data_IF_830329915864
#
_entry.id   IF_830329915864
#
_cell.length_a   1.000
_cell.length_b   1.000
_cell.length_c   1.000
_cell.angle_alpha   90.00
_cell.angle_beta   90.00
_cell.angle_gamma   90.00
#
_symmetry.space_group_name_H-M   'P 1'
#
loop_
_entity.id
_entity.type
_entity.pdbx_description
1 polymer ?
#
# COMPACT_ATOMS: atom_id res chain seq x y z
N UNK A 1 -15.87 0.79 19.60
CA UNK A 1 -15.82 -0.24 18.21
C UNK A 1 -15.65 -1.98 18.74
N UNK A 2 -15.99 -2.28 18.31
CA UNK A 2 -16.24 -3.89 18.62
C UNK A 2 -15.94 -4.38 17.57
N UNK A 3 -14.41 -4.93 17.96
CA UNK A 3 -13.27 -5.48 17.03
C UNK A 3 -13.89 -6.40 16.62
N UNK A 4 -14.55 -7.03 15.70
CA UNK A 4 -14.56 -8.26 15.20
C UNK A 4 -13.16 -8.99 14.86
N UNK A 5 -13.01 -9.74 16.01
CA UNK A 5 -12.13 -10.88 16.18
C UNK A 5 -12.16 -12.10 15.35
N UNK A 6 -11.79 -11.74 14.04
CA UNK A 6 -11.63 -13.08 13.05
C UNK A 6 -10.72 -13.84 13.33
N UNK A 7 -11.25 -15.07 13.96
CA UNK A 7 -10.35 -16.08 14.54
C UNK A 7 -9.49 -16.39 13.77
N UNK A 8 -8.00 -16.50 13.99
CA UNK A 8 -7.60 -16.55 12.40
C UNK A 8 -7.20 -18.29 11.69
N UNK A 9 -7.63 -19.15 12.91
CA UNK A 9 -8.13 -20.94 12.70
C UNK A 9 -9.51 -20.56 11.27
N UNK A 10 -10.37 -19.63 11.77
CA UNK A 10 -11.59 -19.66 10.94
C UNK A 10 -11.09 -18.69 9.14
N UNK A 11 -10.37 -18.08 9.44
CA UNK A 11 -10.10 -16.91 8.27
C UNK A 11 -9.18 -18.12 7.28
N UNK A 12 -7.81 -19.14 8.02
CA UNK A 12 -7.29 -19.89 7.38
C UNK A 12 -8.44 -21.27 6.56
N UNK A 13 -9.65 -21.71 7.39
CA UNK A 13 -10.42 -22.35 6.77
C UNK A 13 -10.82 -21.78 5.69
N UNK A 14 -11.53 -20.52 6.01
CA UNK A 14 -12.00 -19.92 4.76
C UNK A 14 -11.23 -19.94 3.17
N UNK A 15 -9.93 -19.58 3.35
CA UNK A 15 -8.82 -18.99 2.72
C UNK A 15 -8.46 -21.00 1.69
N UNK A 16 -8.39 -22.00 2.67
CA UNK A 16 -8.73 -23.15 2.02
C UNK A 16 -9.53 -23.92 1.12
N UNK A 17 -10.73 -23.69 1.99
CA UNK A 17 -12.06 -23.72 1.06
C UNK A 17 -12.23 -22.82 0.06
N UNK A 18 -12.24 -21.84 -0.14
CA UNK A 18 -11.94 -20.67 -1.48
C UNK A 18 -11.13 -21.43 -2.10
N UNK A 19 -9.92 -21.58 -2.32
CA UNK A 19 -8.66 -22.21 -3.25
C UNK A 19 -9.03 -23.18 -3.95
N UNK A 20 -9.45 -23.96 -2.96
CA UNK A 20 -10.03 -25.27 -3.11
C UNK A 20 -11.55 -25.33 -4.07
N UNK A 21 -12.57 -24.91 -3.85
CA UNK A 21 -13.41 -24.21 -4.70
C UNK A 21 -12.98 -23.49 -5.94
N UNK A 22 -11.88 -22.78 -6.02
CA UNK A 22 -11.81 -22.62 -6.92
C UNK A 22 -11.03 -23.58 -7.89
N UNK A 23 -10.11 -24.18 -7.14
CA UNK A 23 -9.56 -25.51 -7.96
C UNK A 23 -10.21 -26.51 -8.46
N UNK A 24 -11.34 -27.27 -7.78
CA UNK A 24 -12.69 -28.15 -8.15
C UNK A 24 -13.06 -27.48 -9.33
N UNK A 25 -13.34 -26.03 -9.68
CA UNK A 25 -13.88 -25.49 -10.57
C UNK A 25 -13.34 -25.07 -12.03
N UNK A 26 -11.89 -24.84 -12.20
CA UNK A 26 -10.77 -25.25 -12.88
C UNK A 26 -11.05 -26.87 -13.34
N UNK A 27 -10.84 -27.23 -12.98
CA UNK A 27 -11.00 -28.99 -13.01
C UNK A 27 -11.95 -29.16 -14.16
N UNK A 28 -13.10 -29.17 -13.42
CA UNK A 28 -14.21 -29.62 -14.05
C UNK A 28 -14.30 -28.73 -15.35
N UNK A 29 -14.20 -27.23 -15.46
CA UNK A 29 -13.72 -26.57 -16.40
C UNK A 29 -13.04 -27.27 -17.58
N UNK A 30 -11.89 -27.94 -17.24
CA UNK A 30 -11.38 -28.92 -17.82
C UNK A 30 -11.55 -30.17 -18.69
N UNK A 31 -11.99 -30.80 -17.85
CA UNK A 31 -12.77 -31.92 -17.62
C UNK A 31 -13.87 -31.60 -18.70
N UNK A 32 -14.51 -30.50 -18.80
CA UNK A 32 -16.03 -30.27 -19.76
C UNK A 32 -14.84 -30.08 -21.21
N UNK A 33 -13.88 -29.39 -21.43
CA UNK A 33 -12.92 -29.23 -22.20
C UNK A 33 -12.57 -30.63 -23.11
N UNK A 34 -12.07 -31.28 -22.19
CA UNK A 34 -11.69 -33.29 -22.44
C UNK A 34 -12.83 -33.55 -23.25
N UNK A 35 -14.52 -33.44 -22.74
CA UNK A 35 -15.62 -34.03 -23.34
C UNK A 35 -15.54 -33.39 -24.41
N UNK A 36 -15.69 -32.17 -24.31
CA UNK A 36 -15.42 -31.02 -25.38
C UNK A 36 -15.01 -31.73 -26.98
N UNK A 37 -13.60 -31.97 -26.32
CA UNK A 37 -12.40 -32.28 -27.59
C UNK A 37 -12.63 -33.33 -28.35
N UNK A 38 -13.43 -34.89 -27.26
CA UNK A 38 -13.94 -35.61 -27.70
C UNK A 38 -15.45 -36.16 -29.17
N UNK A 39 -16.12 -35.00 -28.41
CA UNK A 39 -17.05 -34.43 -29.10
C UNK A 39 -16.44 -34.03 -30.39
N UNK A 40 -15.47 -33.11 -30.13
CA UNK A 40 -15.52 -32.39 -31.38
C UNK A 40 -14.57 -33.06 -32.59
N UNK A 41 -13.79 -34.28 -32.16
CA UNK A 41 -13.20 -35.34 -32.95
C UNK A 41 -14.08 -36.55 -33.13
N UNK A 42 -15.38 -37.33 -32.48
CA UNK A 42 -16.57 -38.52 -33.21
C UNK A 42 -16.82 -37.62 -34.48
N UNK A 43 -17.81 -36.49 -33.54
CA UNK A 43 -19.03 -35.57 -34.42
C UNK A 43 -18.35 -34.90 -35.89
N UNK A 44 -17.06 -34.28 -35.66
CA UNK A 44 -16.39 -33.48 -36.49
C UNK A 44 -15.64 -33.68 -37.21
N UNK A 45 -14.88 -35.33 -36.69
CA UNK A 45 -13.76 -35.94 -37.70
C UNK A 45 -12.43 -34.57 -37.43
N UNK A 46 -11.78 -33.54 -36.57
CA UNK A 46 -11.63 -32.35 -36.68
C UNK A 46 -10.69 -32.74 -35.29
N UNK A 47 -8.74 -33.32 -35.67
CA UNK A 47 -7.68 -33.20 -34.86
C UNK A 47 -7.95 -31.97 -34.48
N UNK A 48 -7.58 -30.89 -35.49
CA UNK A 48 -7.32 -29.45 -34.98
C UNK A 48 -7.89 -29.20 -33.55
N UNK A 49 -9.52 -29.68 -33.96
CA UNK A 49 -10.10 -29.49 -32.79
C UNK A 49 -10.10 -29.85 -31.33
N UNK A 50 -9.82 -31.29 -31.61
CA UNK A 50 -9.14 -32.09 -30.48
C UNK A 50 -7.70 -31.74 -29.71
N UNK A 51 -6.65 -31.06 -29.95
CA UNK A 51 -6.03 -30.59 -30.01
C UNK A 51 -5.92 -29.34 -29.49
N UNK A 52 -6.96 -28.60 -30.15
CA UNK A 52 -7.04 -27.21 -29.21
C UNK A 52 -7.54 -27.18 -27.85
N UNK A 53 -8.67 -28.05 -27.55
CA UNK A 53 -9.60 -28.48 -26.43
C UNK A 53 -8.75 -29.29 -25.39
N UNK A 54 -7.82 -30.11 -25.69
CA UNK A 54 -6.56 -30.55 -24.72
C UNK A 54 -5.65 -29.42 -24.07
N UNK A 55 -5.32 -28.49 -25.52
CA UNK A 55 -4.21 -27.53 -24.55
C UNK A 55 -5.08 -26.57 -23.42
N UNK A 56 -6.64 -26.58 -23.47
CA UNK A 56 -7.40 -25.98 -22.88
C UNK A 56 -7.05 -26.36 -21.60
N UNK A 57 -7.37 -27.89 -21.72
CA UNK A 57 -7.88 -28.52 -20.69
C UNK A 57 -6.79 -28.88 -19.76
N UNK A 58 -5.33 -28.93 -20.57
CA UNK A 58 -4.16 -28.97 -19.81
C UNK A 58 -3.57 -27.44 -18.90
N UNK A 59 -4.76 -26.83 -19.14
CA UNK A 59 -3.97 -24.88 -18.85
C UNK A 59 -4.69 -25.09 -17.63
N UNK A 60 -6.35 -25.63 -17.98
CA UNK A 60 -7.05 -25.34 -16.70
C UNK A 60 -7.60 -26.42 -15.11
N UNK A 61 -6.69 -27.67 -15.84
CA UNK A 61 -6.36 -28.90 -14.84
C UNK A 61 -5.13 -28.10 -13.85
N UNK A 62 -3.96 -27.74 -14.91
CA UNK A 62 -2.44 -27.07 -14.39
C UNK A 62 -3.23 -26.10 -13.60
N UNK A 63 -4.08 -25.29 -13.80
CA UNK A 63 -4.26 -23.50 -13.11
C UNK A 63 -5.33 -24.39 -11.70
N UNK A 64 -5.81 -25.54 -12.08
CA UNK A 64 -6.66 -26.29 -10.82
C UNK A 64 -5.34 -26.47 -9.81
N UNK A 65 -4.73 -27.44 -10.28
CA UNK A 65 -3.24 -27.71 -9.62
C UNK A 65 -2.93 -26.44 -8.21
N UNK A 66 -2.28 -25.63 -9.38
CA UNK A 66 -1.99 -24.64 -8.84
C UNK A 66 -2.70 -23.49 -7.46
N UNK A 67 -4.09 -23.38 -7.94
CA UNK A 67 -4.77 -22.60 -7.17
C UNK A 67 -4.62 -23.86 -5.46
N UNK A 68 -4.76 -25.21 -5.85
CA UNK A 68 -4.87 -25.66 -4.51
C UNK A 68 -3.51 -26.02 -3.70
N UNK A 69 -2.73 -25.51 -4.36
CA UNK A 69 -1.00 -25.61 -3.86
C UNK A 69 -0.49 -23.85 -3.28
N UNK A 70 -1.32 -22.92 -3.85
CA UNK A 70 -1.75 -21.78 -3.81
C UNK A 70 -1.26 -21.23 -2.49
N UNK A 71 -2.24 -21.47 -1.00
CA UNK A 71 -1.54 -21.31 -0.09
C UNK A 71 -0.17 -21.62 0.46
N UNK A 72 0.21 -23.17 0.62
CA UNK A 72 0.85 -23.89 0.83
C UNK A 72 2.82 -22.62 0.07
N UNK A 73 2.71 -22.54 -1.16
CA UNK A 73 3.74 -21.68 -1.89
C UNK A 73 3.53 -20.21 -1.54
N UNK A 74 2.58 -19.78 -0.74
CA UNK A 74 2.63 -18.33 0.02
C UNK A 74 3.02 -18.28 1.15
N UNK A 75 2.59 -19.41 1.93
CA UNK A 75 3.53 -19.47 3.38
C UNK A 75 5.13 -20.18 3.57
N UNK A 76 5.42 -20.83 2.02
CA UNK A 76 6.89 -20.77 1.56
C UNK A 76 7.65 -19.69 1.56
N UNK A 77 6.57 -18.95 0.98
CA UNK A 77 7.57 -17.68 -0.06
C UNK A 77 7.59 -16.66 1.35
N UNK A 78 6.57 -16.57 2.07
CA UNK A 78 6.37 -15.60 3.11
C UNK A 78 7.90 -15.79 4.52
N UNK A 79 7.85 -17.48 4.83
CA UNK A 79 9.14 -17.91 5.11
C UNK A 79 10.18 -17.44 4.82
N UNK A 80 10.13 -17.75 2.99
CA UNK A 80 11.85 -17.16 2.60
C UNK A 80 11.75 -15.88 2.69
N UNK A 81 10.49 -14.86 2.80
CA UNK A 81 10.81 -13.48 2.82
C UNK A 81 11.27 -13.41 4.16
N UNK A 82 10.75 -13.80 5.22
CA UNK A 82 11.53 -13.47 6.76
C UNK A 82 13.16 -14.32 7.06
N UNK A 83 13.62 -14.98 6.40
CA UNK A 83 15.13 -15.92 6.27
C UNK A 83 16.25 -14.66 5.68
N UNK A 84 17.14 -14.23 6.18
CA UNK A 84 18.30 -13.70 5.87
C UNK A 84 18.76 -14.46 4.69
N UNK A 85 19.40 -15.54 5.20
CA UNK A 85 19.80 -16.18 4.27
C UNK A 85 18.98 -16.71 2.87
N UNK A 86 17.87 -16.59 2.30
CA UNK A 86 17.50 -16.70 1.51
C UNK A 86 17.49 -16.28 0.14
N UNK A 87 17.77 -16.54 -1.06
CA UNK A 87 17.96 -15.70 -2.34
C UNK A 87 16.78 -14.70 -2.67
N UNK A 88 15.93 -14.63 -1.95
CA UNK A 88 14.63 -14.31 -2.18
C UNK A 88 14.44 -13.13 -1.59
N UNK A 89 15.22 -13.59 0.10
CA UNK A 89 15.41 -11.86 0.87
C UNK A 89 16.18 -11.16 0.27
N UNK A 90 17.60 -11.76 -0.17
CA UNK A 90 18.54 -11.18 -0.28
C UNK A 90 18.36 -10.35 -1.66
N UNK A 91 17.86 -10.94 -2.73
CA UNK A 91 17.48 -10.07 -3.66
C UNK A 91 16.01 -9.08 -3.13
N UNK A 92 15.06 -9.23 -3.02
CA UNK A 92 14.39 -8.17 -1.99
C UNK A 92 15.36 -6.76 -1.51
N UNK A 93 15.61 -7.38 -0.42
CA UNK A 93 16.93 -6.00 0.26
C UNK A 93 17.72 -5.09 -0.97
N UNK A 94 18.20 -5.88 -2.15
CA UNK A 94 18.75 -5.07 -2.97
C UNK A 94 18.01 -3.97 -3.64
N UNK A 95 16.61 -4.60 -3.91
CA UNK A 95 15.72 -4.07 -4.53
C UNK A 95 15.42 -3.13 -3.59
N UNK A 96 14.98 -3.25 -2.50
CA UNK A 96 14.80 -2.20 -1.05
C UNK A 96 15.69 -0.50 -1.24
N UNK A 97 16.87 -1.48 -1.44
CA UNK A 97 18.28 -0.48 -1.36
C UNK A 97 18.42 0.34 -2.04
N UNK A 98 18.17 0.25 -3.51
CA UNK A 98 18.14 0.94 -4.72
C UNK A 98 16.81 1.44 -4.87
N UNK A 99 15.79 1.44 -4.22
CA UNK A 99 14.90 2.43 -4.37
C UNK A 99 15.27 3.29 -3.08
N UNK A 100 15.43 2.98 -1.78
CA UNK A 100 15.38 3.82 -1.29
C UNK A 100 17.19 5.51 -1.81
N UNK A 101 17.71 4.64 -2.27
CA UNK A 101 18.63 5.12 -3.06
C UNK A 101 17.70 6.80 -3.65
N UNK A 102 16.96 6.18 -4.54
CA UNK A 102 16.46 6.97 -5.45
C UNK A 102 15.21 7.40 -4.49
N UNK A 103 15.03 7.59 -3.45
CA UNK A 103 13.63 8.10 -2.53
C UNK A 103 15.02 9.44 -2.10
N UNK A 104 16.12 9.04 -1.27
CA UNK A 104 16.33 9.77 -0.26
C UNK A 104 16.85 10.51 -1.51
N UNK A 105 17.44 10.73 -3.00
CA UNK A 105 17.88 11.68 -3.94
C UNK A 105 16.50 12.60 -4.36
N UNK A 106 15.25 12.39 -4.17
CA UNK A 106 13.82 12.78 -4.62
C UNK A 106 13.33 13.50 -3.58
N UNK A 107 13.98 13.45 -2.88
CA UNK A 107 13.57 13.51 -0.97
C UNK A 107 14.05 15.50 -0.86
N UNK A 108 14.66 15.23 -1.34
CA UNK A 108 15.01 17.04 -1.41
C UNK A 108 14.89 18.42 -2.55
N UNK A 109 14.17 17.28 -3.65
CA UNK A 109 14.06 17.73 -4.96
C UNK A 109 12.19 18.01 -5.10
N UNK A 110 11.41 18.02 -4.27
CA UNK A 110 10.18 18.55 -4.39
C UNK A 110 9.42 19.59 -4.70
N UNK A 111 10.23 20.46 -4.70
CA UNK A 111 9.44 22.05 -4.72
C UNK A 111 8.35 22.76 -3.49
N UNK A 112 6.92 23.10 -3.63
CA UNK A 112 6.23 23.56 -2.85
C UNK A 112 5.14 22.74 -2.92
N UNK A 113 4.55 22.70 -1.34
CA UNK A 113 3.50 22.24 -0.80
C UNK A 113 2.26 22.20 -1.71
N UNK A 114 2.09 23.30 -2.07
CA UNK A 114 0.96 23.39 -3.28
C UNK A 114 1.31 22.90 -4.57
N UNK A 115 2.15 22.74 -5.16
CA UNK A 115 2.55 22.15 -6.40
C UNK A 115 2.48 20.87 -5.92
N UNK A 116 3.26 20.28 -5.20
CA UNK A 116 2.87 18.57 -5.13
C UNK A 116 1.53 18.25 -4.80
N UNK A 117 0.97 19.06 -3.86
CA UNK A 117 -0.80 18.39 -3.95
C UNK A 117 -1.73 19.02 -5.07
N UNK A 118 -1.77 20.36 -5.33
CA UNK A 118 -2.42 20.76 -6.55
C UNK A 118 -2.13 20.66 -7.85
N UNK A 119 -1.18 21.11 -8.16
CA UNK A 119 -0.83 21.10 -9.56
C UNK A 119 -0.04 19.82 -10.45
N UNK A 120 0.46 18.94 -9.12
CA UNK A 120 0.92 17.94 -10.13
C UNK A 120 -0.45 16.80 -10.27
N UNK A 121 -1.41 16.94 -9.22
CA UNK A 121 -2.59 16.06 -9.15
C UNK A 121 -3.65 16.45 -10.41
N UNK A 122 -3.57 17.54 -10.82
CA UNK A 122 -4.37 18.34 -11.46
C UNK A 122 -3.98 17.83 -12.80
N UNK A 123 -2.19 17.65 -12.60
CA UNK A 123 -1.70 18.00 -14.58
C UNK A 123 -1.91 16.41 -14.69
N UNK A 124 -1.70 15.25 -13.71
CA UNK A 124 -2.55 14.03 -13.85
C UNK A 124 -3.48 13.82 -13.99
N UNK A 125 -4.49 14.37 -13.67
CA UNK A 125 -6.05 13.98 -14.06
C UNK A 125 -6.35 14.94 -15.42
N UNK A 126 -5.54 16.22 -15.89
CA UNK A 126 -5.30 16.61 -16.85
C UNK A 126 -5.13 15.99 -18.28
N UNK A 127 -4.06 14.98 -17.66
CA UNK A 127 -3.49 14.17 -18.97
C UNK A 127 -4.45 13.07 -18.80
N UNK A 128 -4.97 12.62 -18.31
CA UNK A 128 -5.80 11.40 -18.09
C UNK A 128 -7.06 12.01 -18.72
N UNK A 129 -7.36 13.00 -18.62
CA UNK A 129 -8.78 14.00 -19.45
C UNK A 129 -9.03 13.51 -20.65
N UNK A 130 -7.72 14.09 -21.03
CA UNK A 130 -7.14 14.00 -22.24
C UNK A 130 -6.64 13.27 -23.03
N UNK A 131 -6.40 12.04 -22.57
CA UNK A 131 -6.35 10.85 -22.90
C UNK A 131 -7.52 10.07 -23.63
N UNK A 132 -8.59 10.44 -22.38
CA UNK A 132 -10.06 9.88 -21.93
C UNK A 132 -10.94 10.42 -23.18
N UNK A 133 -11.13 12.01 -23.75
CA UNK A 133 -11.82 12.12 -24.73
C UNK A 133 -10.91 11.96 -26.13
N UNK A 134 -9.55 12.03 -25.78
CA UNK A 134 -8.88 11.53 -27.00
C UNK A 134 -9.34 9.82 -27.52
N UNK A 135 -9.58 8.95 -26.88
CA UNK A 135 -10.07 7.97 -26.74
C UNK A 135 -11.80 7.58 -27.17
N UNK A 136 -12.46 8.56 -26.59
CA UNK A 136 -14.13 8.70 -26.99
C UNK A 136 -13.85 9.44 -28.28
N UNK A 137 -13.38 10.04 -29.26
CA UNK A 137 -13.19 10.58 -30.18
C UNK A 137 -12.78 9.15 -31.23
N UNK A 138 -12.09 8.87 -30.99
CA UNK A 138 -11.62 7.15 -31.62
C UNK A 138 -12.96 6.25 -32.04
N UNK A 139 -13.65 6.34 -30.65
CA UNK A 139 -14.66 5.15 -30.70
C UNK A 139 -15.67 5.58 -31.33
N UNK A 140 -16.18 7.13 -31.24
CA UNK A 140 -16.82 7.84 -32.19
C UNK A 140 -16.99 7.68 -33.30
N UNK A 141 -15.79 8.18 -34.39
CA UNK A 141 -15.26 8.13 -35.23
C UNK A 141 -15.29 6.60 -35.84
N UNK A 142 -15.21 5.44 -35.21
CA UNK A 142 -15.25 4.28 -35.71
C UNK A 142 -16.78 3.57 -35.68
N UNK A 143 -17.62 4.49 -34.87
CA UNK A 143 -19.12 4.26 -34.96
C UNK A 143 -19.32 3.43 -33.72
N UNK A 144 -18.86 3.25 -32.61
CA UNK A 144 -18.98 2.57 -32.11
C UNK A 144 -19.19 3.04 -30.61
N UNK A 145 -20.63 3.03 -30.23
CA UNK A 145 -20.98 3.62 -28.69
C UNK A 145 -20.98 3.13 -27.47
N UNK A 146 -20.40 3.72 -26.60
CA UNK A 146 -20.26 3.49 -25.39
C UNK A 146 -21.23 3.99 -24.55
N UNK A 147 -22.30 3.84 -23.71
CA UNK A 147 -22.95 4.80 -22.67
C UNK A 147 -22.09 5.29 -21.49
N UNK A 148 -20.83 4.01 -21.63
CA UNK A 148 -19.98 4.72 -20.45
C UNK A 148 -18.39 6.00 -20.48
N UNK A 149 -18.38 6.08 -21.77
CA UNK A 149 -17.51 7.21 -22.55
C UNK A 149 -17.92 8.20 -22.32
N UNK A 150 -19.78 8.42 -22.38
CA UNK A 150 -20.41 9.57 -22.46
C UNK A 150 -20.33 10.01 -21.13
N UNK A 151 -20.37 9.36 -20.21
CA UNK A 151 -20.90 9.53 -18.35
C UNK A 151 -19.22 9.60 -18.05
N UNK A 152 -18.08 9.18 -18.53
CA UNK A 152 -16.76 9.53 -18.03
C UNK A 152 -16.41 10.87 -18.66
N UNK A 153 -16.47 11.55 -19.87
CA UNK A 153 -16.46 12.86 -20.62
C UNK A 153 -17.24 14.33 -20.05
N UNK A 154 -18.34 13.76 -19.18
CA UNK A 154 -18.27 14.56 -18.13
C UNK A 154 -17.76 14.59 -16.70
N UNK A 155 -17.37 13.17 -16.30
CA UNK A 155 -17.02 12.99 -14.80
C UNK A 155 -15.18 13.40 -14.87
N UNK A 156 -14.82 13.10 -15.68
CA UNK A 156 -13.29 13.41 -15.55
C UNK A 156 -13.17 14.97 -15.72
N UNK A 157 -13.39 16.08 -16.57
CA UNK A 157 -13.52 17.38 -16.17
C UNK A 157 -13.91 18.23 -14.75
N UNK A 158 -14.86 17.24 -14.48
CA UNK A 158 -15.35 17.37 -12.93
C UNK A 158 -14.08 17.04 -11.79
N UNK A 159 -13.77 16.23 -12.08
CA UNK A 159 -12.24 15.59 -11.11
C UNK A 159 -11.68 16.64 -11.52
N UNK A 160 -10.82 16.81 -12.54
CA UNK A 160 -9.91 18.07 -12.45
C UNK A 160 -9.85 19.16 -12.18
N UNK A 161 -11.28 19.96 -12.16
CA UNK A 161 -11.80 20.93 -12.14
C UNK A 161 -11.90 21.06 -10.00
N UNK A 162 -11.88 19.74 -9.40
CA UNK A 162 -12.13 19.68 -8.26
C UNK A 162 -10.75 19.25 -7.32
N UNK A 163 -9.92 18.63 -8.50
CA UNK A 163 -8.26 18.55 -8.11
C UNK A 163 -7.31 20.11 -7.97
N UNK A 164 -7.85 21.12 -8.96
CA UNK A 164 -7.28 22.37 -9.10
C UNK A 164 -7.75 23.34 -7.59
N UNK A 165 -9.14 23.12 -7.26
CA UNK A 165 -9.34 23.40 -5.80
C UNK A 165 -8.45 23.08 -4.75
N UNK A 166 -7.55 22.25 -4.89
CA UNK A 166 -6.58 21.95 -3.80
C UNK A 166 -7.11 21.50 -2.42
N UNK A 167 -8.32 20.32 -2.63
CA UNK A 167 -9.20 19.79 -1.17
C UNK A 167 -8.07 19.57 -0.26
N UNK A 168 -6.89 18.77 -0.43
CA UNK A 168 -5.79 17.86 0.71
C UNK A 168 -5.43 19.26 1.19
N UNK A 169 -4.93 20.24 0.27
CA UNK A 169 -4.11 21.29 0.40
C UNK A 169 -4.46 22.21 1.69
N UNK A 170 -5.86 22.56 0.95
CA UNK A 170 -6.24 23.17 2.29
C UNK A 170 -6.69 22.75 3.50
N UNK A 171 -6.75 21.37 3.51
CA UNK A 171 -7.03 20.74 4.61
C UNK A 171 -5.62 20.71 5.84
N UNK A 172 -4.63 20.45 5.18
CA UNK A 172 -3.58 20.40 5.30
C UNK A 172 -3.12 21.57 6.48
N UNK A 173 -3.40 22.57 5.32
CA UNK A 173 -2.90 24.36 5.85
C UNK A 173 -3.72 24.47 6.67
N UNK A 174 -5.47 23.69 7.19
CA UNK A 174 -6.17 24.08 8.23
C UNK A 174 -5.32 23.48 9.44
N UNK A 175 -4.65 22.32 9.44
CA UNK A 175 -4.05 22.05 10.47
C UNK A 175 -2.57 22.53 10.75
N UNK A 176 -1.54 22.99 10.17
CA UNK A 176 -0.84 24.13 10.18
C UNK A 176 -1.65 25.32 10.80
N UNK A 177 -2.72 26.14 10.58
CA UNK A 177 -3.15 27.21 11.39
C UNK A 177 -3.63 26.53 12.74
N UNK A 178 -3.97 25.53 12.90
CA UNK A 178 -4.13 24.94 14.80
C UNK A 178 -2.80 25.16 15.60
N UNK A 179 -1.46 25.17 14.82
CA UNK A 179 -0.25 25.54 15.28
C UNK A 179 0.47 26.64 14.92
N UNK A 180 -0.70 27.87 15.27
CA UNK A 180 -0.53 29.33 14.57
C UNK A 180 0.42 29.38 13.58
N UNK A 181 0.87 28.60 12.69
CA UNK A 181 1.32 28.83 11.04
C UNK A 181 0.52 29.93 10.23
N UNK A 182 1.24 30.02 9.47
CA UNK A 182 0.40 31.09 8.58
C UNK A 182 1.08 30.06 7.54
N UNK A 183 0.37 30.24 6.25
CA UNK A 183 0.68 29.86 4.85
C UNK A 183 1.93 30.22 4.22
N UNK A 184 2.95 30.79 4.38
CA UNK A 184 3.75 31.25 4.20
C UNK A 184 4.60 30.33 4.74
N UNK A 185 4.60 30.77 5.95
CA UNK A 185 6.03 30.01 6.66
C UNK A 185 5.28 28.01 6.63
N UNK A 186 4.25 27.80 6.44
CA UNK A 186 4.22 26.19 6.33
C UNK A 186 4.39 25.77 5.17
N UNK A 187 4.96 26.92 3.81
CA UNK A 187 5.21 26.34 2.82
C UNK A 187 6.54 26.39 2.83
N UNK A 188 7.24 27.52 3.25
CA UNK A 188 8.72 27.47 3.85
C UNK A 188 8.97 25.99 4.45
N UNK A 189 8.17 26.26 5.39
CA UNK A 189 8.98 24.93 6.15
C UNK A 189 8.95 23.54 5.39
N UNK A 190 7.59 23.16 4.40
CA UNK A 190 7.49 21.92 3.48
C UNK A 190 8.72 22.22 2.45
N UNK A 191 9.48 23.37 2.07
CA UNK A 191 10.40 23.97 0.98
C UNK A 191 12.08 23.31 1.47
N UNK A 192 11.81 22.96 2.88
CA UNK A 192 13.11 23.15 4.01
C UNK A 192 12.54 21.88 4.38
N UNK A 193 11.64 20.87 4.48
CA UNK A 193 11.43 19.56 4.85
C UNK A 193 11.85 18.75 4.10
N UNK A 194 12.35 17.34 4.45
CA UNK A 194 12.60 15.97 3.28
C UNK A 194 10.99 15.40 3.12
N UNK A 195 10.65 15.51 1.50
CA UNK A 195 9.30 15.08 1.21
C UNK A 195 9.52 14.22 0.30
N UNK A 196 8.81 12.78 0.31
CA UNK A 196 8.31 11.49 0.20
C UNK A 196 7.48 11.50 -0.33
N UNK A 197 7.49 11.48 -2.07
CA UNK A 197 6.12 11.52 -2.96
C UNK A 197 5.59 10.05 -3.37
N UNK A 198 4.51 9.72 -2.46
CA UNK A 198 3.74 8.43 -2.57
C UNK A 198 2.11 8.44 -3.73
N UNK A 199 2.73 8.33 -5.10
CA UNK A 199 1.92 8.45 -5.79
C UNK A 199 1.21 9.78 -6.55
N UNK A 200 -0.46 9.59 -5.48
CA UNK A 200 -0.82 10.93 -5.29
C UNK A 200 -0.56 12.07 -3.53
N UNK A 201 0.17 10.61 -2.44
CA UNK A 201 -0.05 11.35 -1.67
C UNK A 201 1.51 11.70 -0.90
N UNK A 202 2.13 12.32 0.28
CA UNK A 202 3.32 12.90 0.49
C UNK A 202 3.43 12.88 1.94
N UNK A 203 4.44 12.22 2.60
CA UNK A 203 4.92 12.29 3.38
C UNK A 203 6.23 13.31 3.91
N UNK A 204 6.13 13.98 4.93
CA UNK A 204 7.12 14.76 4.79
C UNK A 204 7.97 15.55 6.05
N UNK A 205 9.38 15.19 6.37
CA UNK A 205 9.67 15.36 7.30
C UNK A 205 10.54 16.72 7.88
N UNK A 206 9.97 17.77 8.68
CA UNK A 206 10.46 19.37 8.59
C UNK A 206 10.98 19.44 9.83
N UNK A 207 12.07 20.03 10.40
CA UNK A 207 12.21 19.99 11.75
C UNK A 207 11.68 20.19 12.90
N UNK A 208 10.18 21.21 12.62
CA UNK A 208 9.23 21.69 13.28
C UNK A 208 8.20 20.33 13.02
N UNK A 209 7.81 20.39 12.25
CA UNK A 209 6.59 19.31 11.49
C UNK A 209 6.40 18.13 11.21
N UNK A 210 6.21 17.29 10.69
CA UNK A 210 5.59 15.93 10.53
C UNK A 210 4.69 16.03 9.60
N UNK A 211 4.43 15.65 8.19
CA UNK A 211 3.22 15.66 7.27
C UNK A 211 2.91 14.85 6.78
N UNK A 212 1.74 14.50 7.22
CA UNK A 212 1.22 13.26 5.86
C UNK A 212 -0.43 13.72 5.59
N UNK A 213 -0.38 13.68 3.87
CA UNK A 213 -0.70 14.15 2.55
C UNK A 213 -2.54 13.29 3.27
N UNK A 214 -2.10 11.56 3.56
CA UNK A 214 -2.74 10.80 3.57
C UNK A 214 -4.08 10.66 4.63
N UNK A 215 -3.90 10.96 5.27
CA UNK A 215 -4.16 11.56 6.29
C UNK A 215 -4.91 12.51 6.78
N UNK A 216 -4.09 14.05 5.99
CA UNK A 216 -4.32 15.08 6.67
C UNK A 216 -3.81 15.42 7.64
N UNK A 217 -2.61 14.70 7.89
CA UNK A 217 -2.56 15.51 9.52
C UNK A 217 -0.84 16.18 9.64
N UNK A 218 -1.07 17.16 10.32
CA UNK A 218 0.42 17.31 10.38
C UNK A 218 0.58 17.49 12.00
N UNK A 219 2.13 16.86 12.87
CA UNK A 219 2.14 16.72 13.54
C UNK A 219 3.53 17.46 13.93
N UNK A 220 3.47 17.94 15.06
CA UNK A 220 4.63 18.41 15.91
C UNK A 220 5.58 17.59 16.10
N UNK A 221 7.36 17.80 15.42
CA UNK A 221 8.19 16.84 15.71
C UNK A 221 8.20 16.97 17.32
N UNK A 222 8.05 18.46 18.18
CA UNK A 222 8.75 18.51 19.43
C UNK A 222 7.60 17.66 20.02
N UNK A 223 6.64 16.67 19.30
CA UNK A 223 5.41 16.02 20.28
C UNK A 223 6.00 14.41 19.70
N UNK A 224 6.84 14.12 19.06
CA UNK A 224 6.87 12.83 18.33
C UNK A 224 7.86 12.10 19.67
N UNK A 225 7.13 11.00 20.36
CA UNK A 225 8.59 10.38 21.44
C UNK A 225 8.68 9.11 21.06
N UNK A 226 7.71 8.93 19.91
CA UNK A 226 8.18 7.24 19.29
C UNK A 226 7.96 7.17 18.19
N UNK A 227 8.63 6.27 17.46
CA UNK A 227 8.61 5.64 16.01
C UNK A 227 8.72 4.51 15.96
N UNK A 228 8.23 3.39 15.28
CA UNK A 228 8.87 2.19 14.50
C UNK A 228 8.02 1.92 13.36
N UNK A 229 8.46 0.83 12.63
CA UNK A 229 7.87 0.56 11.50
C UNK A 229 6.84 -1.07 11.75
N UNK A 230 5.66 -1.64 11.42
CA UNK A 230 5.39 -2.49 11.25
C UNK A 230 4.80 -3.18 9.56
N UNK A 231 3.99 -4.21 9.86
CA UNK A 231 3.46 -4.60 8.50
C UNK A 231 2.53 -5.54 9.19
N UNK A 232 1.57 -5.83 8.38
CA UNK A 232 -0.08 -6.53 8.44
C UNK A 232 0.22 -7.49 7.17
N UNK A 233 -0.27 -8.82 7.39
CA UNK A 233 -0.79 -9.65 5.81
C UNK A 233 -2.04 -9.75 6.09
N UNK A 234 -2.71 -8.78 4.79
CA UNK A 234 -3.61 -8.79 4.33
C UNK A 234 -4.06 -9.51 3.56
N UNK A 235 -4.85 -10.37 3.71
CA UNK A 235 -5.86 -11.58 2.84
C UNK A 235 -6.54 -10.75 1.54
N UNK A 236 -5.98 -11.10 0.24
CA UNK A 236 -6.66 -10.10 -0.69
C UNK A 236 -7.79 -11.12 -1.06
N UNK A 237 -9.05 -10.98 -1.38
CA UNK A 237 -9.99 -11.60 -1.91
C UNK A 237 -10.78 -10.53 -3.03
N UNK A 238 -10.78 -11.16 -4.25
CA UNK A 238 -11.38 -11.05 -5.68
C UNK A 238 -12.71 -11.68 -5.68
N UNK A 239 -14.06 -10.99 -5.54
CA UNK A 239 -15.10 -11.65 -5.86
C UNK A 239 -15.60 -12.66 -4.66
N UNK A 240 -15.26 -12.57 -3.47
CA UNK A 240 -15.57 -13.34 -2.73
C UNK A 240 -14.08 -14.38 -2.53
N UNK A 241 -13.35 -15.01 -3.75
CA UNK A 241 -12.31 -15.88 -4.03
C UNK A 241 -10.85 -15.50 -3.24
N UNK A 242 -9.93 -15.88 -2.82
CA UNK A 242 -8.90 -15.60 -1.87
C UNK A 242 -8.12 -15.45 -3.33
N UNK A 243 -6.93 -14.63 -3.32
CA UNK A 243 -6.21 -14.14 -4.53
C UNK A 243 -4.54 -14.36 -4.01
N UNK A 244 -4.60 -13.27 -3.05
CA UNK A 244 -3.25 -13.73 -2.54
C UNK A 244 -3.03 -12.88 -1.29
N UNK A 245 -2.23 -13.09 -0.04
CA UNK A 245 -2.07 -12.27 0.11
C UNK A 245 -0.37 -11.29 0.37
N UNK A 246 -1.13 -9.85 0.74
CA UNK A 246 -0.25 -8.80 0.91
C UNK A 246 0.46 -8.38 1.65
N UNK A 247 1.66 -8.17 2.19
CA UNK A 247 2.25 -7.61 3.03
C UNK A 247 2.46 -6.20 3.27
N UNK A 248 0.91 -5.24 4.27
CA UNK A 248 0.82 -3.77 3.89
C UNK A 248 1.78 -3.31 5.15
N UNK A 249 2.49 -2.07 4.39
CA UNK A 249 3.77 -2.01 6.09
C UNK A 249 3.00 -0.88 6.30
N UNK A 250 3.65 -0.34 7.54
CA UNK A 250 3.09 1.04 8.28
C UNK A 250 4.04 1.38 9.09
N UNK A 251 3.68 2.61 9.02
CA UNK A 251 4.86 3.67 10.20
C UNK A 251 3.89 3.85 11.38
N UNK A 252 3.98 3.96 12.65
CA UNK A 252 4.02 4.31 13.47
C UNK A 252 4.17 5.27 14.23
N UNK A 253 3.86 6.44 14.90
CA UNK A 253 4.21 7.44 15.20
C UNK A 253 3.70 7.54 16.78
N UNK A 254 4.14 7.44 17.80
CA UNK A 254 3.70 8.18 19.29
C UNK A 254 4.02 9.36 19.30
N UNK A 255 2.61 9.78 20.22
CA UNK A 255 2.85 11.13 20.48
C UNK A 255 3.57 11.11 21.99
N UNK A 256 3.61 12.30 22.51
CA UNK A 256 4.05 12.71 24.31
C UNK A 256 2.26 12.34 24.94
N UNK A 257 1.56 13.19 24.49
CA UNK A 257 0.03 12.88 24.90
C UNK A 257 -0.25 11.73 24.84
N UNK A 258 0.47 10.80 24.26
CA UNK A 258 -0.04 9.10 24.51
C UNK A 258 -1.20 8.62 23.10
N UNK A 259 -0.91 9.19 22.22
CA UNK A 259 -1.61 9.53 20.48
C UNK A 259 -1.01 8.49 19.92
N UNK A 260 -1.34 7.55 19.46
CA UNK A 260 -0.49 6.45 18.39
C UNK A 260 -1.09 7.02 16.72
N UNK A 261 -0.24 7.09 15.68
CA UNK A 261 -1.00 7.72 14.44
C UNK A 261 -0.77 6.15 13.80
N UNK A 262 -1.14 5.87 12.31
CA UNK A 262 -0.28 4.70 11.73
C UNK A 262 -0.73 5.06 10.48
N UNK A 263 0.72 5.35 9.79
CA UNK A 263 0.21 5.24 8.42
C UNK A 263 0.70 4.43 7.39
N UNK A 264 -0.20 4.29 6.43
CA UNK A 264 0.70 3.44 5.24
C UNK A 264 1.53 4.10 4.74
N UNK A 265 2.86 2.89 4.71
CA UNK A 265 3.87 3.50 4.20
C UNK A 265 4.81 2.27 3.48
N UNK A 266 5.28 2.58 1.95
CA UNK A 266 6.54 1.18 1.64
C UNK A 266 7.42 1.07 2.84
N UNK A 267 7.37 0.13 2.60
CA UNK A 267 8.72 -0.79 3.22
C UNK A 267 10.39 0.14 2.94
N UNK A 268 10.56 0.10 1.86
CA UNK A 268 11.49 1.79 1.93
C UNK A 268 11.58 2.49 2.46
N UNK A 269 10.54 3.51 2.48
CA UNK A 269 10.50 4.33 3.52
C UNK A 269 10.14 4.37 4.48
N UNK A 270 10.05 3.29 4.77
CA UNK A 270 9.45 3.35 6.91
C UNK A 270 11.04 3.75 7.64
N UNK A 271 11.84 2.86 7.30
CA UNK A 271 13.55 3.39 7.62
C UNK A 271 14.29 4.59 7.28
N UNK A 272 14.09 5.24 6.30
CA UNK A 272 14.03 6.83 5.88
C UNK A 272 13.69 7.96 6.73
N UNK A 273 11.82 7.74 6.65
CA UNK A 273 11.33 8.28 7.45
C UNK A 273 11.78 8.50 9.13
N UNK A 274 12.23 7.29 9.32
CA UNK A 274 12.24 6.99 10.88
C UNK A 274 13.75 7.38 11.00
N UNK A 275 14.69 7.41 10.35
CA UNK A 275 16.04 8.04 10.62
C UNK A 275 16.01 9.73 10.56
N UNK A 276 14.81 10.45 9.20
CA UNK A 276 14.33 11.73 9.68
C UNK A 276 13.94 11.93 10.63
N UNK A 277 13.24 11.39 11.45
CA UNK A 277 12.13 11.90 12.36
C UNK A 277 13.00 11.96 13.81
N UNK A 278 14.16 10.85 13.69
CA UNK A 278 15.28 10.93 15.14
C UNK A 278 16.23 11.84 14.94
N UNK A 279 16.86 12.21 13.63
CA UNK A 279 17.46 13.58 12.96
C UNK A 279 17.08 15.00 13.51
N UNK A 280 15.54 15.02 13.45
CA UNK A 280 14.81 16.08 13.26
C UNK A 280 14.70 16.11 14.84
N UNK A 281 13.96 15.27 15.63
CA UNK A 281 13.34 15.28 16.84
C UNK A 281 14.33 15.43 17.93
N UNK A 282 14.36 16.35 18.89
CA UNK A 282 15.01 16.34 20.24
C UNK A 282 14.71 14.72 21.19
N UNK A 283 15.44 13.63 20.82
CA UNK A 283 15.16 12.35 21.52
C UNK A 283 13.39 11.55 21.27
N UNK A 284 13.42 11.64 20.19
CA UNK A 284 12.70 10.17 19.58
C UNK A 284 13.11 9.51 19.45
N UNK A 285 12.71 8.14 19.92
CA UNK A 285 13.03 6.24 20.44
C UNK A 285 12.81 5.57 18.88
N UNK A 286 13.48 5.09 17.65
CA UNK A 286 12.80 4.34 17.17
C UNK A 286 13.30 2.76 17.66
N UNK A 287 12.33 2.04 16.97
CA UNK A 287 12.13 0.55 17.33
C UNK A 287 11.28 0.30 18.40
N UNK A 288 10.59 -1.22 17.93
CA UNK A 288 10.09 -1.81 18.73
C UNK A 288 10.28 -2.77 19.77
N UNK A 289 9.31 -2.77 21.01
CA UNK A 289 9.49 -3.35 21.94
C UNK A 289 8.09 -3.99 22.83
N UNK A 290 7.94 -5.23 23.03
CA UNK A 290 6.73 -5.30 24.54
C UNK A 290 6.72 -4.26 25.60
N UNK A 291 7.83 -3.99 26.16
CA UNK A 291 8.30 -3.76 27.27
C UNK A 291 8.51 -1.85 27.04
N UNK A 292 8.40 -1.43 25.74
CA UNK A 292 8.21 0.12 25.16
C UNK A 292 7.19 0.29 24.79
N UNK A 293 6.19 -0.31 24.51
CA UNK A 293 4.28 -0.40 23.99
C UNK A 293 4.37 -0.37 25.78
N UNK A 294 4.52 -1.10 26.33
CA UNK A 294 4.00 -1.19 27.82
C UNK A 294 3.89 0.43 28.48
N UNK A 295 5.30 0.55 28.63
CA UNK A 295 5.55 1.89 28.83
C UNK A 295 5.33 3.78 28.13
N UNK A 296 4.87 2.86 27.02
CA UNK A 296 4.64 4.21 26.52
C UNK A 296 2.69 4.60 27.12
N UNK A 297 1.94 3.10 27.26
CA UNK A 297 1.04 3.31 27.57
C UNK A 297 0.67 3.94 28.68
N UNK A 298 1.66 3.57 29.88
CA UNK A 298 1.28 3.46 31.33
C UNK A 298 1.96 5.45 31.91
N UNK A 299 2.99 5.63 30.95
CA UNK A 299 3.49 6.92 31.22
C UNK A 299 4.04 7.47 29.76
N UNK A 300 3.00 8.02 28.85
CA UNK A 300 3.32 8.43 27.87
C UNK A 300 3.97 10.00 27.65
N UNK A 301 4.10 10.82 29.04
CA UNK A 301 4.61 12.06 28.76
C UNK A 301 5.72 11.72 29.82
N UNK A 302 6.39 11.17 30.36
CA UNK A 302 7.32 10.67 30.69
C UNK A 302 8.25 9.71 29.87
N UNK A 303 8.13 9.49 28.72
CA UNK A 303 8.94 8.30 27.90
C UNK A 303 9.77 8.82 27.17
N UNK A 304 10.22 10.42 26.93
CA UNK A 304 11.22 10.82 26.76
C UNK A 304 12.58 10.75 27.87
N UNK A 305 12.30 11.01 28.62
CA UNK A 305 13.02 11.08 30.06
C UNK A 305 13.58 9.46 30.51
N UNK A 306 12.56 8.29 30.47
CA UNK A 306 12.66 7.20 31.15
C UNK A 306 14.18 7.04 31.13
N UNK A 307 14.70 6.18 31.37
CA UNK A 307 16.11 5.16 31.40
C UNK A 307 15.71 4.13 30.50
N UNK A 308 16.18 3.88 28.96
CA UNK A 308 15.61 2.73 28.63
C UNK A 308 17.01 1.47 28.33
N UNK A 309 17.69 1.47 28.97
CA UNK A 309 18.86 0.64 29.13
C UNK A 309 18.57 -0.59 29.73
N UNK A 310 18.82 -1.43 28.56
CA UNK A 310 18.21 -2.97 28.99
C UNK A 310 17.07 -3.91 28.28
N UNK A 311 16.02 -2.77 27.03
CA UNK A 311 15.47 -3.08 26.21
C UNK A 311 16.45 -3.91 25.07
N UNK A 312 15.52 -4.68 24.64
CA UNK A 312 15.87 -5.38 23.36
C UNK A 312 14.54 -5.26 22.14
N UNK A 313 15.34 -3.71 21.62
CA UNK A 313 14.87 -3.20 20.95
C UNK A 313 14.36 -3.10 19.29
N UNK A 314 13.59 -3.92 18.58
CA UNK A 314 13.52 -4.22 17.00
C UNK A 314 14.02 -3.47 16.50
N UNK A 315 14.64 -2.93 15.24
CA UNK A 315 14.32 -1.88 14.62
C UNK A 315 14.01 -2.35 13.42
N UNK A 316 13.88 -3.85 13.01
CA UNK A 316 12.87 -4.26 11.67
C UNK A 316 11.45 -4.20 12.02
N UNK A 317 10.90 -4.39 10.80
CA UNK A 317 9.09 -4.05 10.84
C UNK A 317 8.69 -5.32 11.58
N UNK A 318 7.68 -4.60 12.79
CA UNK A 318 7.08 -5.82 13.20
C UNK A 318 6.00 -6.40 12.66
N UNK A 319 5.35 -7.26 12.69
CA UNK A 319 4.32 -8.41 12.62
C UNK A 319 3.06 -7.30 13.63
N UNK A 320 2.12 -6.47 13.30
CA UNK A 320 0.99 -5.75 14.25
C UNK A 320 -0.20 -6.63 14.37
N UNK A 321 -0.11 -8.02 14.20
CA UNK A 321 -1.42 -8.62 14.39
C UNK A 321 -2.14 -8.12 16.00
N UNK A 322 -1.60 -7.46 16.96
CA UNK A 322 -2.19 -6.98 18.56
C UNK A 322 -2.76 -5.70 18.34
N UNK A 323 -1.88 -4.79 17.48
CA UNK A 323 -2.46 -2.90 17.85
C UNK A 323 -4.05 -3.05 17.07
#
# INVERSE_FOLDING_TARGET
>A
MSYNYIDPSKADAKKRRSTAASGIFSIIIGCLFLAGGIFFLCALKSIGGLIVMLIFALVFIGAGFYFFRQPKIQEQRSAAMDDPNSRIYQKRQAELAKSREKYEKAAENHGSLKSVLCRRTALVYGIGTLLFWALSAIFFLIGIFFPFLVIMDVLCPIILISALFGRQYRKIMQEYALFGVDRAEAEQDFAESRAYLLSTDVLAVSRRFFVASAANIVLPTDQVVWTFSGYRNEDVYKSGMYSHTKRTYLLIIGLSNGDLYQFLCPEELCSLIISDLCSAGVSVQSGYSDALLDLFRKNPDQFRNTEKTGFSVQKEPVLLDKF
#
